data_IF_764359920383
#
_entry.id   IF_764359920383
#
_cell.length_a   1.000
_cell.length_b   1.000
_cell.length_c   1.000
_cell.angle_alpha   90.00
_cell.angle_beta   90.00
_cell.angle_gamma   90.00
#
_symmetry.space_group_name_H-M   'P 1'
#
loop_
_entity.id
_entity.type
_entity.pdbx_description
1 polymer ?
#
# COMPACT_ATOMS: atom_id res chain seq x y z
N UNK A 1 7.32 8.24 -8.84
CA UNK A 1 7.42 8.28 -7.14
C UNK A 1 7.48 6.62 -6.27
N UNK A 2 8.01 6.65 -5.61
CA UNK A 2 8.28 5.03 -4.74
C UNK A 2 9.40 4.05 -5.78
N UNK A 3 10.26 4.29 -6.21
CA UNK A 3 11.36 3.70 -6.54
C UNK A 3 12.01 2.57 -5.44
N UNK A 4 11.59 2.53 -4.35
CA UNK A 4 11.40 1.58 -3.23
C UNK A 4 11.56 0.16 -3.91
N UNK A 5 10.36 0.16 -4.13
CA UNK A 5 9.22 -1.02 -4.25
C UNK A 5 9.45 -1.60 -6.08
N UNK A 6 9.64 -0.39 -7.04
CA UNK A 6 10.04 -1.06 -8.47
C UNK A 6 11.06 -2.40 -8.66
N UNK A 7 10.34 -3.50 -7.88
CA UNK A 7 11.08 -4.75 -8.22
C UNK A 7 10.37 -5.66 -9.32
N UNK A 8 11.19 -5.60 -10.46
CA UNK A 8 10.53 -6.46 -11.48
C UNK A 8 10.64 -8.22 -10.81
N UNK A 9 11.81 -8.76 -10.32
CA UNK A 9 11.59 -9.97 -9.74
C UNK A 9 12.30 -9.98 -8.07
N UNK A 10 11.17 -9.95 -7.71
CA UNK A 10 11.43 -9.81 -6.07
C UNK A 10 11.93 -11.38 -5.39
N UNK A 11 13.08 -11.16 -4.49
CA UNK A 11 13.83 -12.01 -4.00
C UNK A 11 12.86 -13.08 -3.45
N UNK A 12 11.70 -12.84 -2.72
CA UNK A 12 11.03 -13.35 -1.89
C UNK A 12 9.58 -14.10 -2.71
N UNK A 13 9.63 -13.60 -3.78
CA UNK A 13 8.73 -14.20 -4.87
C UNK A 13 7.37 -15.17 -4.67
N UNK A 14 7.97 -16.21 -4.36
CA UNK A 14 7.45 -17.73 -4.05
C UNK A 14 6.22 -17.53 -3.00
N UNK A 15 7.15 -16.77 -1.75
CA UNK A 15 6.82 -16.49 -0.24
C UNK A 15 5.90 -15.45 -0.51
N UNK A 16 5.52 -14.88 -1.33
CA UNK A 16 4.28 -13.85 -1.56
C UNK A 16 3.31 -14.39 -2.06
N UNK A 17 3.46 -15.20 -2.99
CA UNK A 17 3.05 -15.88 -3.47
C UNK A 17 1.67 -17.05 -2.38
N UNK A 18 3.04 -17.87 -1.78
CA UNK A 18 2.18 -18.51 -0.82
C UNK A 18 1.58 -18.38 0.02
N UNK A 19 1.83 -16.91 0.44
CA UNK A 19 1.49 -16.15 1.83
C UNK A 19 -0.36 -15.86 1.11
N UNK A 20 -0.37 -14.87 0.03
CA UNK A 20 -1.87 -14.84 -0.51
C UNK A 20 -2.73 -15.88 -0.71
N UNK A 21 -2.24 -17.16 -1.43
CA UNK A 21 -2.98 -18.72 -1.59
C UNK A 21 -3.43 -18.86 0.22
N UNK A 22 -2.13 -19.12 1.06
CA UNK A 22 -2.48 -19.62 2.38
C UNK A 22 -4.01 -18.71 2.90
N UNK A 23 -3.89 -17.41 2.69
CA UNK A 23 -4.93 -16.51 3.26
C UNK A 23 -5.95 -16.03 2.30
N UNK A 24 -6.03 -16.73 1.14
CA UNK A 24 -7.23 -15.96 0.05
C UNK A 24 -7.15 -15.27 -0.10
N UNK A 25 -5.77 -14.40 0.18
CA UNK A 25 -6.02 -12.79 -0.24
C UNK A 25 -5.65 -12.42 -1.93
N UNK A 26 -5.13 -11.07 -2.04
CA UNK A 26 -5.02 -10.93 -3.50
C UNK A 26 -3.90 -9.57 -3.51
N UNK A 27 -3.28 -9.53 -4.52
CA UNK A 27 -1.95 -8.56 -5.01
C UNK A 27 -3.19 -7.54 -6.06
N UNK A 28 -3.23 -6.14 -6.03
CA UNK A 28 -3.54 -5.39 -6.68
C UNK A 28 -2.21 -4.37 -7.45
N UNK A 29 -2.28 -4.09 -8.08
CA UNK A 29 -1.45 -2.89 -9.06
C UNK A 29 -1.63 -1.42 -8.92
N UNK A 30 -1.09 -0.12 -7.93
CA UNK A 30 -1.46 1.24 -8.26
C UNK A 30 -0.91 2.22 -8.48
N UNK A 31 -1.81 2.92 -9.31
CA UNK A 31 -0.69 3.50 -10.20
C UNK A 31 -0.27 4.92 -9.43
N UNK A 32 0.75 5.62 -10.15
CA UNK A 32 1.25 6.52 -9.65
C UNK A 32 0.40 7.87 -8.86
N UNK A 33 -0.66 7.95 -9.25
CA UNK A 33 -1.45 9.22 -8.95
C UNK A 33 -1.90 9.20 -7.66
N UNK A 34 -3.15 7.67 -7.85
CA UNK A 34 -3.44 8.10 -6.03
C UNK A 34 -2.72 7.50 -5.42
N UNK A 35 -1.16 6.74 -5.11
CA UNK A 35 -0.22 7.11 -4.00
C UNK A 35 -0.17 8.32 -3.87
N UNK A 36 0.19 8.85 -4.92
CA UNK A 36 0.66 10.60 -4.53
C UNK A 36 -0.40 11.42 -3.82
N UNK A 37 -1.77 11.38 -4.29
CA UNK A 37 -2.60 12.03 -3.15
C UNK A 37 -2.72 11.44 -2.35
N UNK A 38 -2.90 9.96 -2.06
CA UNK A 38 -2.59 9.27 -0.52
C UNK A 38 -1.41 9.90 0.82
N UNK A 39 -0.73 10.30 -0.44
CA UNK A 39 0.97 10.51 0.37
C UNK A 39 0.42 12.18 0.82
N UNK A 40 -0.36 13.36 0.19
CA UNK A 40 -0.76 14.15 0.56
C UNK A 40 -1.77 14.31 1.70
N UNK A 41 -2.18 12.67 1.30
CA UNK A 41 -3.78 12.53 2.23
C UNK A 41 -3.11 12.76 4.03
N UNK A 42 -1.76 11.64 3.76
CA UNK A 42 -1.07 11.06 4.88
C UNK A 42 -0.45 12.05 5.86
N UNK A 43 -0.13 12.97 4.93
CA UNK A 43 0.71 14.45 5.42
C UNK A 43 0.07 15.42 6.10
N UNK A 44 -0.91 15.53 5.39
CA UNK A 44 -2.47 16.65 6.11
C UNK A 44 -2.66 16.01 7.10
N UNK A 45 -2.59 14.66 7.15
CA UNK A 45 -3.48 14.03 8.99
C UNK A 45 -1.80 13.85 9.67
N UNK A 46 -1.01 13.93 9.75
CA UNK A 46 0.31 14.45 10.68
C UNK A 46 1.19 12.94 10.47
N UNK A 47 1.20 11.96 9.17
CA UNK A 47 1.78 10.73 9.09
C UNK A 47 3.00 11.27 8.23
N UNK A 48 4.07 11.72 8.43
CA UNK A 48 5.04 12.30 7.81
C UNK A 48 5.74 10.42 7.18
N UNK A 49 5.42 10.09 6.12
CA UNK A 49 6.12 8.83 5.68
C UNK A 49 6.89 9.03 4.04
N UNK A 50 7.34 8.32 3.52
CA UNK A 50 8.05 8.25 2.28
C UNK A 50 7.22 7.85 1.49
N UNK A 51 7.48 7.85 0.26
CA UNK A 51 6.50 8.19 -0.76
C UNK A 51 5.35 6.52 -0.99
N UNK A 52 6.82 5.29 -1.20
CA UNK A 52 6.57 4.36 -1.10
C UNK A 52 5.07 3.47 0.12
N UNK A 53 5.38 4.17 1.23
CA UNK A 53 4.31 3.96 2.78
C UNK A 53 2.97 4.46 2.30
N UNK A 54 2.99 5.06 1.08
CA UNK A 54 1.28 5.59 0.94
C UNK A 54 0.63 4.47 -0.77
N UNK A 55 1.42 3.70 -0.54
CA UNK A 55 1.08 2.65 -1.56
C UNK A 55 -0.12 1.63 -0.79
N UNK A 56 0.61 1.46 -0.01
CA UNK A 56 -0.95 0.43 0.84
C UNK A 56 -2.02 0.79 1.03
N UNK A 57 -2.15 2.16 1.78
CA UNK A 57 -3.74 2.97 2.12
C UNK A 57 -4.04 3.46 0.86
N UNK A 58 -3.30 3.77 -0.33
CA UNK A 58 -3.87 4.23 -1.46
C UNK A 58 -4.85 2.65 -2.32
N UNK A 59 -4.19 1.61 -1.87
CA UNK A 59 -4.52 0.31 -2.55
C UNK A 59 -6.05 0.09 -1.26
N UNK A 60 -5.67 0.59 -0.39
CA UNK A 60 -7.22 0.18 0.64
C UNK A 60 -9.11 0.90 0.08
N UNK A 61 -7.91 2.94 -0.23
CA UNK A 61 -8.70 2.81 -1.35
C UNK A 61 -9.57 2.28 -2.36
N UNK A 62 -8.29 2.10 -3.14
CA UNK A 62 -9.52 1.44 -4.34
C UNK A 62 -10.07 0.28 -3.80
N UNK A 63 -9.80 -0.77 -2.91
CA UNK A 63 -10.27 -1.80 -2.81
C UNK A 63 -11.71 -0.99 -2.10
N UNK A 64 -11.79 -0.43 -1.25
CA UNK A 64 -12.85 0.16 -0.92
C UNK A 64 -14.19 0.43 -2.11
N UNK A 65 -13.42 1.57 -2.89
CA UNK A 65 -14.24 1.92 -3.90
C UNK A 65 -14.69 0.85 -4.88
N UNK A 66 -13.93 -0.54 -4.55
CA UNK A 66 -14.52 -1.78 -5.91
C UNK A 66 -15.15 -2.57 -5.03
N UNK A 67 -16.17 -2.15 -3.64
CA UNK A 67 -16.86 -2.78 -2.97
C UNK A 67 -16.20 -4.59 -2.40
N UNK A 68 -14.78 -4.65 -2.90
CA UNK A 68 -13.79 -5.82 -2.43
C UNK A 68 -13.67 -5.41 -0.76
N UNK A 69 -13.35 -4.41 0.14
CA UNK A 69 -13.48 -4.12 1.46
C UNK A 69 -14.65 -3.42 1.78
N UNK A 70 -15.50 -3.93 2.96
CA UNK A 70 -16.64 -3.05 3.27
C UNK A 70 -15.97 -1.57 4.38
N UNK A 71 -17.20 -0.73 4.30
CA UNK A 71 -16.76 0.38 5.05
C UNK A 71 -16.60 0.49 6.61
N UNK A 72 -17.39 -0.78 7.25
CA UNK A 72 -17.49 -1.72 8.45
C UNK A 72 -16.56 -2.35 9.03
N UNK A 73 -15.57 -2.99 8.00
CA UNK A 73 -14.87 -3.61 8.26
C UNK A 73 -13.29 -2.98 8.56
N UNK A 74 -12.44 -3.89 9.95
CA UNK A 74 -11.71 -3.39 10.49
C UNK A 74 -10.04 -3.73 9.82
N UNK A 75 -9.56 -2.93 8.88
CA UNK A 75 -8.15 -2.79 8.14
C UNK A 75 -7.36 -2.24 9.05
N UNK A 76 -6.28 -3.03 9.03
CA UNK A 76 -4.94 -2.44 9.32
C UNK A 76 -3.99 -2.74 8.10
N UNK A 77 -3.48 -1.41 7.98
CA UNK A 77 -2.35 -0.58 7.05
C UNK A 77 -0.94 -0.24 7.82
N UNK A 78 -0.02 -1.51 7.17
CA UNK A 78 1.10 -1.35 7.83
C UNK A 78 1.87 0.23 7.13
N UNK A 79 2.23 1.22 7.74
CA UNK A 79 3.09 2.27 7.11
C UNK A 79 4.83 1.87 7.47
N UNK A 80 4.98 1.20 6.53
CA UNK A 80 6.87 0.55 6.71
C UNK A 80 7.80 1.34 6.68
N UNK A 81 7.81 2.93 6.38
CA UNK A 81 8.95 3.86 6.68
C UNK A 81 8.34 5.16 7.28
N UNK A 82 9.39 5.99 8.03
CA UNK A 82 9.48 7.14 8.28
C UNK A 82 9.73 8.05 6.83
N UNK A 83 9.06 9.23 6.84
CA UNK A 83 9.94 10.54 6.15
C UNK A 83 11.03 10.91 6.73
N UNK A 84 11.49 10.69 7.88
CA UNK A 84 12.05 11.41 9.00
C UNK A 84 13.34 11.09 8.57
N UNK A 85 13.92 10.45 6.83
CA UNK A 85 15.28 10.30 6.76
C UNK A 85 15.75 11.39 5.62
N UNK A 86 15.89 12.40 6.51
CA UNK A 86 17.01 13.28 6.29
C UNK A 86 18.36 13.61 7.34
#
# INVERSE_FOLDING_TARGET
MADGIQIRDPVQRDAILDAIDATGGDAIAIAEGPAQDELGRLHRAGFYTEPTCAVAPAALAELRDRGEIGADEDVVVPLTGSGLKG
#
